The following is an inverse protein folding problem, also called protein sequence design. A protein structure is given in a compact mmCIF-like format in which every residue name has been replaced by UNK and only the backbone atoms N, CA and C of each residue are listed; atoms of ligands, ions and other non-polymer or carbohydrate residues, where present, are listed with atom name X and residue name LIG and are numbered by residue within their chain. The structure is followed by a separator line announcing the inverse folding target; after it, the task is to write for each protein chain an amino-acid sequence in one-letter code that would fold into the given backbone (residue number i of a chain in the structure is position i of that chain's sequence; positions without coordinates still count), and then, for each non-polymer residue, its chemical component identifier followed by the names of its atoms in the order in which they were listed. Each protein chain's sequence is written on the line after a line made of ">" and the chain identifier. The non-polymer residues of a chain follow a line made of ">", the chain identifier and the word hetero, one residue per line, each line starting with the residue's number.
data_IF_594854098309
#
_entry.id   IF_594854098309
#
_cell.length_a   1.000
_cell.length_b   1.000
_cell.length_c   1.000
_cell.angle_alpha   90.00
_cell.angle_beta   90.00
_cell.angle_gamma   90.00
#
_symmetry.space_group_name_H-M   'P 1'
#
loop_
_entity.id
_entity.type
_entity.pdbx_description
1 polymer ?
#
# COMPACT_ATOMS: atom_id res chain seq x y z
N UNK A 1 -2.40 4.46 0.50
CA UNK A 1 -2.85 3.40 -0.64
C UNK A 1 -4.02 4.02 -1.80
N UNK A 2 -3.76 3.93 -3.08
CA UNK A 2 -5.14 4.96 -3.15
C UNK A 2 -6.59 3.62 -3.83
N UNK A 3 -7.50 4.79 -3.26
CA UNK A 3 -9.08 4.12 -3.12
C UNK A 3 -9.55 3.16 -4.46
N UNK A 4 -10.08 2.58 -4.68
CA UNK A 4 -11.17 2.01 -5.90
C UNK A 4 -10.59 1.13 -6.20
N UNK A 5 -10.65 0.70 -8.25
CA UNK A 5 -10.34 -0.70 -8.75
C UNK A 5 -9.08 -0.64 -8.77
N UNK A 6 -8.06 1.08 -9.32
CA UNK A 6 -6.72 1.27 -9.35
C UNK A 6 -6.11 0.71 -8.07
N UNK A 7 -6.59 0.66 -6.92
CA UNK A 7 -5.76 0.69 -5.74
C UNK A 7 -5.50 -1.31 -5.87
N UNK A 8 -7.22 -1.54 -6.17
CA UNK A 8 -6.91 -3.24 -6.35
C UNK A 8 -6.09 -3.95 -7.30
N UNK A 9 -6.16 -3.64 -8.62
CA UNK A 9 -4.94 -4.01 -9.78
C UNK A 9 -3.73 -3.76 -9.43
N UNK A 10 -3.67 -2.76 -8.47
CA UNK A 10 -1.81 -2.08 -7.52
C UNK A 10 -1.62 -3.28 -6.93
N UNK A 11 -2.13 -4.07 -6.28
CA UNK A 11 -2.24 -4.78 -5.09
C UNK A 11 -2.43 -6.19 -6.08
N UNK A 12 -2.74 -6.88 -7.05
CA UNK A 12 -3.47 -7.86 -7.61
C UNK A 12 -1.49 -8.04 -8.68
N UNK A 13 -0.88 -6.88 -8.86
CA UNK A 13 0.06 -7.03 -9.76
C UNK A 13 1.38 -6.81 -8.98
N UNK A 14 1.24 -6.75 -7.59
CA UNK A 14 2.63 -6.69 -6.69
C UNK A 14 2.32 -7.61 -5.55
N UNK A 15 1.11 -8.39 -5.65
CA UNK A 15 0.82 -9.13 -4.51
C UNK A 15 0.34 -9.85 -4.97
N UNK A 16 0.48 -11.12 -6.17
CA UNK A 16 -0.08 -12.00 -6.53
C UNK A 16 -0.52 -12.96 -5.44
N UNK A 17 -1.29 -12.90 -4.92
CA UNK A 17 -2.06 -14.03 -4.27
C UNK A 17 -3.47 -15.44 -4.93
N UNK A 18 -3.21 -16.37 -4.60
CA UNK A 18 -3.92 -17.44 -4.61
C UNK A 18 -5.52 -17.13 -4.38
N UNK A 19 -6.23 -17.34 -4.85
CA UNK A 19 -7.73 -17.82 -4.12
C UNK A 19 -7.94 -18.09 -3.07
N UNK A 20 -7.08 -19.62 -2.77
CA UNK A 20 -7.37 -19.39 -1.39
C UNK A 20 -6.47 -19.04 -0.54
N UNK A 21 -5.48 -18.35 -0.63
CA UNK A 21 -4.68 -17.13 0.36
C UNK A 21 -6.03 -15.78 0.38
N UNK A 22 -6.69 -15.92 -0.04
CA UNK A 22 -7.84 -14.70 -0.16
C UNK A 22 -8.85 -15.41 0.64
N UNK A 23 -9.24 -16.32 0.94
CA UNK A 23 -10.13 -16.67 1.95
C UNK A 23 -9.51 -16.38 3.48
N UNK A 24 -10.51 -15.57 4.28
CA UNK A 24 -10.45 -14.44 5.30
C UNK A 24 -10.06 -15.23 6.61
N UNK A 25 -10.12 -16.92 6.34
CA UNK A 25 -9.87 -17.91 6.76
C UNK A 25 -8.18 -17.98 7.54
N UNK A 26 -7.72 -17.63 6.34
CA UNK A 26 -5.85 -17.50 6.73
C UNK A 26 -5.08 -16.59 6.58
N UNK A 27 -6.43 -15.37 6.83
CA UNK A 27 -5.56 -13.92 6.99
C UNK A 27 -5.07 -14.08 8.81
N UNK A 28 -3.38 -13.55 8.42
CA UNK A 28 -3.26 -12.84 9.88
C UNK A 28 -3.42 -11.88 10.45
N UNK A 29 -4.71 -11.80 11.24
CA UNK A 29 -5.12 -11.16 12.01
C UNK A 29 -4.88 -10.05 12.73
N UNK A 30 -3.34 -10.21 13.30
CA UNK A 30 -2.22 -9.17 13.86
C UNK A 30 -1.21 -9.12 13.33
N UNK A 31 -1.20 -9.42 12.17
CA UNK A 31 0.38 -9.18 11.10
C UNK A 31 0.55 -7.42 11.37
N UNK A 32 -0.25 -6.53 11.63
CA UNK A 32 -0.27 -5.06 11.52
C UNK A 32 0.67 -5.11 12.94
N UNK A 33 0.21 -5.43 13.92
CA UNK A 33 0.68 -5.62 15.29
C UNK A 33 2.21 -5.88 15.26
N UNK A 34 2.31 -7.17 14.49
CA UNK A 34 3.36 -7.64 14.91
C UNK A 34 4.46 -7.33 13.97
N UNK A 35 4.10 -6.47 12.98
CA UNK A 35 5.13 -5.45 12.21
C UNK A 35 5.52 -4.27 12.97
N UNK A 36 4.70 -3.81 13.57
CA UNK A 36 5.05 -2.64 14.38
C UNK A 36 5.82 -2.80 15.33
N UNK A 37 6.31 -4.08 16.38
CA UNK A 37 6.63 -4.57 16.80
C UNK A 37 8.08 -5.29 16.35
N UNK A 38 7.87 -6.15 15.51
CA UNK A 38 9.40 -6.37 15.08
C UNK A 38 10.33 -5.20 14.41
N UNK A 39 9.70 -3.73 13.86
CA UNK A 39 10.32 -2.69 13.50
C UNK A 39 10.47 -1.61 14.87
N UNK A 40 10.09 -1.88 16.14
CA UNK A 40 10.06 -0.86 17.60
C UNK A 40 10.71 -1.91 18.10
N UNK A 41 11.02 -3.08 18.53
CA UNK A 41 11.54 -3.80 19.58
C UNK A 41 10.05 -3.88 20.57
N UNK A 42 9.07 -3.56 20.34
CA UNK A 42 7.77 -3.37 21.53
C UNK A 42 7.36 -4.68 21.68
N UNK A 43 7.01 -4.95 22.67
CA UNK A 43 6.16 -6.45 22.49
C UNK A 43 4.68 -5.48 22.49
N UNK A 44 3.36 -6.78 22.34
CA UNK A 44 2.46 -6.76 21.88
C UNK A 44 1.71 -5.40 22.73
N UNK A 45 1.65 -6.02 24.00
CA UNK A 45 0.82 -5.13 24.99
C UNK A 45 1.41 -3.55 25.14
N UNK A 46 3.03 -3.51 24.98
CA UNK A 46 3.17 -2.38 24.47
C UNK A 46 2.65 -1.57 23.81
N UNK A 47 2.83 -1.90 22.19
CA UNK A 47 2.06 -1.35 20.62
C UNK A 47 0.32 -1.23 21.42
N UNK A 48 0.00 -2.24 21.96
CA UNK A 48 -1.51 -1.84 22.23
C UNK A 48 -1.76 -0.51 23.09
N UNK A 49 -0.46 0.21 24.20
CA UNK A 49 -1.00 0.81 25.08
C UNK A 49 -0.11 2.34 24.22
N UNK A 50 -0.18 2.30 23.35
CA UNK A 50 0.55 3.43 22.21
C UNK A 50 -0.76 4.66 22.36
N UNK A 51 -0.20 6.01 22.41
CA UNK A 51 -1.00 7.08 22.32
C UNK A 51 -1.63 6.46 20.47
N UNK A 52 -2.65 7.11 20.30
CA UNK A 52 -3.23 6.48 19.16
C UNK A 52 -2.32 7.12 17.94
N UNK A 53 -1.99 8.16 18.27
CA UNK A 53 -0.98 8.48 17.26
C UNK A 53 0.43 8.50 16.55
N UNK A 54 1.05 7.67 18.15
CA UNK A 54 2.32 7.08 17.82
C UNK A 54 2.14 5.59 17.07
N UNK A 55 0.69 4.91 17.49
CA UNK A 55 0.13 3.80 17.02
C UNK A 55 0.21 4.09 15.40
N UNK A 56 -0.74 4.96 14.70
CA UNK A 56 -0.58 5.34 13.17
C UNK A 56 0.30 5.61 12.76
N UNK A 57 1.46 5.99 13.20
CA UNK A 57 2.73 6.58 12.85
C UNK A 57 3.79 5.35 12.85
N UNK A 58 3.85 4.46 13.41
CA UNK A 58 4.56 3.16 13.76
C UNK A 58 4.50 2.79 12.71
N UNK A 59 2.53 2.08 12.79
CA UNK A 59 2.32 1.40 11.55
C UNK A 59 2.24 1.55 10.20
N UNK A 60 2.22 3.17 9.97
CA UNK A 60 3.05 3.45 8.59
C UNK A 60 4.51 3.12 8.18
N UNK A 61 5.11 3.48 9.29
CA UNK A 61 6.61 3.41 9.35
C UNK A 61 7.25 1.60 9.20
N UNK A 62 6.37 0.70 9.82
CA UNK A 62 6.52 -0.18 10.40
C UNK A 62 6.27 -1.37 8.29
N UNK A 63 5.00 -0.63 7.74
CA UNK A 63 4.91 -1.01 6.53
C UNK A 63 5.75 -0.96 5.83
N UNK A 64 6.06 0.83 5.36
CA UNK A 64 7.12 1.35 4.82
C UNK A 64 8.24 0.57 4.41
N UNK A 65 9.53 0.47 6.05
CA UNK A 65 9.91 -0.17 6.04
C UNK A 65 10.38 -1.67 5.47
N UNK A 66 9.07 -2.33 6.15
CA UNK A 66 8.74 -3.84 5.41
C UNK A 66 9.24 -4.52 3.95
N UNK A 67 8.20 -3.32 3.54
CA UNK A 67 8.46 -2.94 1.56
C UNK A 67 9.57 -2.77 1.08
N UNK A 68 10.61 -2.29 1.82
CA UNK A 68 11.61 -1.16 1.69
C UNK A 68 12.73 -2.24 1.75
N UNK A 69 12.71 -3.23 2.31
CA UNK A 69 13.17 -4.64 2.74
C UNK A 69 13.43 -5.34 1.40
N UNK A 70 12.76 -5.60 0.45
CA UNK A 70 12.61 -6.33 -0.88
C UNK A 70 12.54 -5.37 -1.64
N UNK A 71 12.85 -5.92 -3.11
CA UNK A 71 13.05 -5.28 -4.51
C UNK A 71 11.94 -5.01 -5.21
N UNK A 72 10.60 -6.16 -4.97
CA UNK A 72 9.54 -5.97 -5.49
C UNK A 72 8.71 -4.91 -4.84
N UNK A 73 9.04 -4.68 -3.17
CA UNK A 73 8.81 -3.73 -2.50
C UNK A 73 9.24 -2.72 -2.62
N UNK A 74 10.35 -2.24 -3.09
CA UNK A 74 10.29 -1.01 -3.51
C UNK A 74 9.65 -0.28 -4.60
N UNK A 75 9.65 -1.69 -5.32
CA UNK A 75 8.85 -1.09 -6.69
C UNK A 75 7.69 -0.81 -6.99
N UNK A 76 7.32 -1.80 -5.97
CA UNK A 76 5.54 -1.34 -5.32
C UNK A 76 5.23 0.54 -4.72
N UNK A 77 6.08 0.89 -4.05
CA UNK A 77 6.45 2.10 -3.20
C UNK A 77 6.85 2.87 -4.48
N UNK A 78 7.64 2.60 -5.24
CA UNK A 78 8.02 3.40 -6.40
C UNK A 78 6.76 3.80 -7.33
N UNK A 79 5.62 2.84 -7.90
CA UNK A 79 4.57 2.87 -8.07
C UNK A 79 3.90 3.82 -7.18
N UNK A 80 3.74 3.31 -6.33
CA UNK A 80 3.02 4.35 -5.67
C UNK A 80 3.26 5.93 -5.48
N UNK A 81 4.36 5.96 -5.45
CA UNK A 81 5.12 7.62 -5.26
C UNK A 81 4.84 7.94 -6.77
N UNK A 82 4.91 7.12 -7.81
CA UNK A 82 4.50 8.03 -9.11
C UNK A 82 3.13 8.22 -9.37
N UNK A 83 2.20 7.66 -8.92
CA UNK A 83 0.81 7.96 -8.75
C UNK A 83 0.49 9.10 -7.93
N UNK A 84 1.29 9.08 -7.42
CA UNK A 84 1.05 10.41 -6.35
C UNK A 84 1.16 12.02 -7.32
N UNK A 85 2.43 11.57 -7.90
CA UNK A 85 2.71 13.01 -8.66
C UNK A 85 2.03 12.87 -10.10
N UNK A 86 1.11 11.77 -10.68
CA UNK A 86 -0.13 12.01 -11.63
C UNK A 86 -0.87 13.18 -11.51
N UNK A 87 -1.28 14.09 -10.33
CA UNK A 87 -2.13 14.54 -10.71
C UNK A 87 -2.10 15.40 -11.81
N UNK A 88 -1.28 15.21 -12.88
CA UNK A 88 -0.74 15.64 -13.92
C UNK A 88 -0.46 15.01 -15.14
N UNK A 89 -1.70 14.67 -15.63
CA UNK A 89 -1.85 14.32 -17.03
C UNK A 89 -3.44 14.44 -17.66
N UNK A 90 -4.36 15.14 -16.28
CA UNK A 90 -5.58 15.24 -17.23
C UNK A 90 -5.37 15.97 -18.35
N UNK A 91 -4.81 16.75 -18.47
CA UNK A 91 -4.63 17.61 -19.52
C UNK A 91 -3.94 16.58 -20.74
N UNK A 92 -3.38 15.73 -21.13
CA UNK A 92 -2.66 15.36 -21.80
C UNK A 92 -3.82 14.40 -22.51
N UNK A 93 -4.50 13.49 -20.99
CA UNK A 93 -5.74 12.61 -21.26
C UNK A 93 -6.96 13.42 -22.31
N UNK A 94 -7.22 14.66 -21.52
CA UNK A 94 -8.08 15.49 -21.93
C UNK A 94 -7.83 15.88 -23.85
N UNK A 95 -6.58 16.45 -23.78
CA UNK A 95 -5.94 16.72 -25.11
C UNK A 95 -5.48 15.23 -26.29
N UNK A 96 -6.24 14.21 -25.75
CA UNK A 96 -6.23 12.97 -26.42
C UNK A 96 -7.13 12.62 -27.26
N UNK A 97 -8.39 12.85 -25.90
CA UNK A 97 -9.40 12.98 -25.92
C UNK A 97 -10.54 13.75 -27.06
N UNK A 98 -10.11 14.93 -26.88
CA UNK A 98 -10.12 15.93 -28.48
C UNK A 98 -9.38 15.24 -29.22
N UNK A 99 -8.41 15.00 -29.43
CA UNK A 99 -7.76 14.95 -30.95
C UNK A 99 -8.44 13.83 -31.74
N UNK A 100 -9.23 13.05 -30.70
CA UNK A 100 -9.86 11.52 -30.90
C UNK A 100 -11.35 11.42 -31.17
N UNK A 101 -12.09 12.84 -30.85
CA UNK A 101 -13.39 12.82 -30.62
C UNK A 101 -14.14 13.51 -31.91
N UNK A 102 -12.96 13.93 -33.19
CA UNK A 102 -13.60 14.23 -34.47
C UNK A 102 -13.57 13.38 -35.07
N UNK A 103 -14.10 12.30 -35.12
CA UNK A 103 -14.74 11.87 -35.93
C UNK A 103 -16.20 10.50 -35.52
#
# INVERSE_FOLDING_TARGET
>A
MPEGDIGKLIIEQFFPSDGWERDNKFTNLTAEIKSISEYTGLNFNEVYNLPYSLFLLYKKESWIYGLKQFEKGREFLKTLWELEQTETDKKAVEKYKAMRGGE
#
